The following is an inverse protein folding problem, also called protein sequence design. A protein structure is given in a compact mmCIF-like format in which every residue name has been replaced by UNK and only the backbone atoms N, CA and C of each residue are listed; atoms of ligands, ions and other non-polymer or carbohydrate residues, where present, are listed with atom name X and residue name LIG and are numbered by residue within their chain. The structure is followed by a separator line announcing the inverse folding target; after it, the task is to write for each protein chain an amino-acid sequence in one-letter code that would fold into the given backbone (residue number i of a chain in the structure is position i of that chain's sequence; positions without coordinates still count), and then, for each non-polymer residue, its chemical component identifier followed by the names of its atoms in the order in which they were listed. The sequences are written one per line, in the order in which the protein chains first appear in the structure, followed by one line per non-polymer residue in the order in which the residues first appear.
data_IF_022875254062
#
_entry.id   IF_022875254062
#
_cell.length_a   1.000
_cell.length_b   1.000
_cell.length_c   1.000
_cell.angle_alpha   90.00
_cell.angle_beta   90.00
_cell.angle_gamma   90.00
#
_symmetry.space_group_name_H-M   'P 1'
#
loop_
_entity.id
_entity.type
_entity.pdbx_description
1 polymer ?
#
# COMPACT_ATOMS: atom_id res chain seq x y z
N UNK A 1 10.37 -16.52 3.61
CA UNK A 1 9.36 -16.34 3.38
C UNK A 1 8.45 -17.64 3.62
N UNK A 2 8.40 -18.76 4.13
CA UNK A 2 7.17 -19.42 4.83
C UNK A 2 6.00 -18.39 6.06
N UNK A 3 7.38 -17.43 6.80
CA UNK A 3 6.57 -17.06 7.81
C UNK A 3 6.15 -15.60 7.11
N UNK A 4 6.09 -14.86 5.80
CA UNK A 4 5.39 -13.90 5.71
C UNK A 4 4.29 -14.30 4.91
N UNK A 5 4.40 -15.72 4.01
CA UNK A 5 3.28 -15.63 3.38
C UNK A 5 2.01 -16.14 4.69
N UNK A 6 2.58 -16.49 5.78
CA UNK A 6 1.89 -16.93 6.83
C UNK A 6 0.80 -15.88 6.94
N UNK A 7 1.68 -14.52 7.54
CA UNK A 7 1.18 -13.78 7.63
C UNK A 7 0.34 -13.25 6.91
N UNK A 8 0.59 -12.86 5.48
CA UNK A 8 -0.23 -12.72 4.43
C UNK A 8 -1.37 -13.26 4.41
N UNK A 9 -1.62 -14.29 4.72
CA UNK A 9 -3.34 -15.53 4.51
C UNK A 9 -4.04 -14.86 5.50
N UNK A 10 -3.62 -14.18 6.43
CA UNK A 10 -4.61 -13.07 7.31
C UNK A 10 -5.22 -11.98 6.34
N UNK A 11 -4.79 -11.27 5.53
CA UNK A 11 -4.83 -10.34 4.48
C UNK A 11 -6.34 -10.36 4.36
N UNK A 12 -7.15 -11.63 3.69
CA UNK A 12 -8.55 -11.65 3.10
C UNK A 12 -9.72 -10.88 4.09
N UNK A 13 -9.19 -11.49 5.68
CA UNK A 13 -9.64 -10.55 6.45
C UNK A 13 -9.76 -9.76 7.02
N UNK A 14 -8.73 -8.83 7.41
CA UNK A 14 -8.59 -8.28 7.00
C UNK A 14 -8.44 -6.41 6.83
N UNK A 15 -8.86 -6.90 5.43
CA UNK A 15 -9.12 -5.45 4.95
C UNK A 15 -11.09 -5.42 4.87
N UNK A 16 -12.13 -7.03 5.23
CA UNK A 16 -13.03 -6.36 5.37
C UNK A 16 -14.05 -5.24 6.01
N UNK A 17 -14.71 -4.47 5.56
CA UNK A 17 -15.37 -3.39 5.84
C UNK A 17 -16.54 -3.07 5.09
N UNK A 18 -16.83 -1.71 5.42
CA UNK A 18 -17.94 -0.82 4.74
C UNK A 18 -17.71 0.13 4.36
N UNK A 19 -16.27 0.63 3.70
CA UNK A 19 -16.07 2.07 3.27
C UNK A 19 -15.48 1.79 1.97
N UNK A 20 -15.73 2.91 1.34
CA UNK A 20 -15.70 2.93 0.04
C UNK A 20 -14.20 3.57 0.11
N UNK A 21 -13.77 2.33 -0.90
CA UNK A 21 -11.74 2.36 -0.80
C UNK A 21 -11.40 2.76 -2.31
N UNK A 22 -10.61 3.65 -3.01
CA UNK A 22 -10.16 4.20 -4.23
C UNK A 22 -9.19 2.49 -4.86
N UNK A 23 -8.69 1.79 -3.60
CA UNK A 23 -7.70 0.92 -3.94
C UNK A 23 -6.35 1.37 -4.95
N UNK A 24 -6.72 2.23 -5.38
CA UNK A 24 -5.18 2.56 -6.03
C UNK A 24 -4.60 3.81 -5.74
N UNK A 25 -4.91 4.13 -4.51
CA UNK A 25 -4.52 5.54 -4.26
C UNK A 25 -3.08 5.65 -3.97
N UNK A 26 -2.57 6.61 -4.70
CA UNK A 26 -1.10 7.11 -5.18
C UNK A 26 -1.03 8.46 -5.18
N UNK A 27 0.53 8.77 -5.14
CA UNK A 27 0.23 10.28 -4.80
C UNK A 27 0.08 11.23 -6.40
N UNK A 28 0.57 10.13 -7.76
CA UNK A 28 0.30 10.71 -8.31
C UNK A 28 -1.34 11.08 -9.18
N UNK A 29 -2.55 10.23 -8.35
CA UNK A 29 -3.65 10.19 -8.29
C UNK A 29 -3.98 11.05 -7.18
N UNK A 30 -3.25 12.19 -6.90
CA UNK A 30 -4.21 13.36 -5.91
C UNK A 30 -3.75 14.53 -6.63
N UNK A 31 -4.79 15.56 -6.93
CA UNK A 31 -4.23 16.63 -7.26
C UNK A 31 -4.92 17.79 -6.26
N UNK A 32 -3.81 18.56 -6.09
CA UNK A 32 -4.02 19.41 -4.26
C UNK A 32 -4.45 20.82 -5.41
N UNK A 33 -5.39 21.31 -4.71
CA UNK A 33 -6.26 22.54 -5.20
C UNK A 33 -6.55 23.34 -3.85
N UNK A 34 -6.37 24.92 -3.91
CA UNK A 34 -6.29 25.64 -3.06
C UNK A 34 -6.78 25.35 -1.93
N UNK A 35 -8.49 24.87 -1.77
CA UNK A 35 -8.74 24.47 -0.64
C UNK A 35 -9.33 23.21 -0.49
N UNK A 36 -9.05 22.35 -1.43
CA UNK A 36 -9.37 20.91 -1.30
C UNK A 36 -8.34 20.09 -2.14
N UNK A 37 -8.46 18.66 -1.86
CA UNK A 37 -7.78 17.81 -2.17
C UNK A 37 -8.45 16.84 -3.87
N UNK A 38 -7.94 16.65 -4.90
CA UNK A 38 -9.33 15.74 -5.70
C UNK A 38 -8.44 14.50 -5.46
N UNK A 39 -9.00 13.32 -5.46
CA UNK A 39 -8.64 11.92 -6.05
C UNK A 39 -9.21 11.62 -7.06
N UNK A 40 -8.25 10.83 -8.04
CA UNK A 40 -8.96 10.54 -9.38
C UNK A 40 -8.61 9.40 -9.73
N UNK A 41 -9.08 8.35 -10.74
CA UNK A 41 -8.37 7.65 -11.30
C UNK A 41 -8.54 6.53 -10.36
N UNK A 42 -10.03 6.30 -10.26
CA UNK A 42 -11.42 5.29 -9.62
C UNK A 42 -11.03 3.78 -10.21
N UNK A 43 -10.51 3.21 -11.17
CA UNK A 43 -10.39 1.81 -11.93
C UNK A 43 -10.94 0.59 -10.95
N UNK A 44 -9.99 0.62 -9.58
CA UNK A 44 -10.17 -0.48 -8.27
C UNK A 44 -11.09 -0.07 -7.21
N UNK A 45 -12.13 1.09 -7.36
CA UNK A 45 -12.43 1.23 -6.55
C UNK A 45 -13.42 -0.05 -5.62
N UNK A 46 -13.37 -0.27 -4.09
CA UNK A 46 -14.08 -1.50 -3.44
C UNK A 46 -14.74 -1.09 -2.48
N UNK A 47 -15.10 -1.66 -1.62
CA UNK A 47 -15.56 -2.07 -0.31
C UNK A 47 -15.06 -2.62 0.69
N UNK A 48 -14.16 -1.98 1.62
CA UNK A 48 -13.72 -2.85 2.72
C UNK A 48 -13.22 -1.97 3.67
N UNK A 49 -11.76 -1.75 4.52
CA UNK A 49 -11.73 -1.17 5.97
C UNK A 49 -11.24 0.30 5.15
N UNK A 50 -11.69 0.93 6.04
CA UNK A 50 -11.00 2.56 5.70
C UNK A 50 -9.94 2.52 5.52
N UNK A 51 -8.73 2.01 6.76
CA UNK A 51 -7.47 2.24 6.41
C UNK A 51 -6.21 1.79 5.53
N UNK A 52 -6.80 0.77 4.81
CA UNK A 52 -6.54 -0.03 3.87
C UNK A 52 -5.80 1.02 2.68
N UNK A 53 -6.61 2.24 2.16
CA UNK A 53 -5.96 2.99 1.36
C UNK A 53 -4.51 3.77 1.68
N UNK A 54 -4.71 4.00 3.22
CA UNK A 54 -3.21 4.55 3.60
C UNK A 54 -2.29 3.20 3.62
N UNK A 55 -2.45 1.94 3.64
CA UNK A 55 -1.14 1.31 3.76
C UNK A 55 -0.58 1.15 2.18
N UNK A 56 -1.86 1.27 1.09
CA UNK A 56 -1.64 1.41 0.08
C UNK A 56 -0.77 2.24 -0.36
N UNK A 57 -1.14 3.80 0.00
CA UNK A 57 -0.53 4.99 -0.32
C UNK A 57 1.03 5.09 -0.13
N UNK A 58 1.14 4.79 1.27
CA UNK A 58 2.02 5.22 1.81
C UNK A 58 3.64 4.75 1.49
N UNK A 59 3.63 3.60 0.35
CA UNK A 59 4.63 3.12 -0.11
C UNK A 59 5.07 4.21 -1.47
N UNK A 60 4.04 4.74 -2.12
CA UNK A 60 4.00 5.79 -3.06
C UNK A 60 4.59 7.15 -2.89
N UNK A 61 4.15 7.15 -1.45
CA UNK A 61 4.96 8.69 -0.62
C UNK A 61 6.28 8.49 -0.59
N UNK A 62 6.82 7.61 0.23
CA UNK A 62 8.46 7.54 0.40
C UNK A 62 8.69 7.91 -1.20
N UNK A 63 8.33 6.55 -1.84
CA UNK A 63 9.09 6.59 -2.70
C UNK A 63 9.44 8.01 -3.99
N UNK A 64 8.56 9.14 -3.48
CA UNK A 64 8.50 9.57 -4.16
C UNK A 64 9.13 11.05 -3.34
N UNK A 65 10.09 10.69 -1.99
CA UNK A 65 10.83 11.09 -1.06
C UNK A 65 10.03 12.10 -0.01
N UNK A 66 9.09 11.48 0.15
CA UNK A 66 8.05 12.40 1.38
C UNK A 66 8.69 11.14 2.53
N UNK A 67 7.52 11.12 3.50
CA UNK A 67 8.70 10.14 5.22
C UNK A 67 7.90 8.98 5.15
N UNK A 68 9.00 7.77 5.88
CA UNK A 68 8.45 6.63 5.97
C UNK A 68 7.06 6.26 6.29
N UNK A 69 6.37 5.12 5.57
CA UNK A 69 5.10 4.60 5.99
C UNK A 69 4.81 4.60 7.62
N UNK A 70 5.52 4.11 8.39
CA UNK A 70 5.13 4.36 10.00
C UNK A 70 4.73 5.64 10.34
N UNK A 71 5.46 6.72 9.86
CA UNK A 71 5.66 7.40 10.19
C UNK A 71 4.36 8.43 9.37
N UNK A 72 4.00 8.08 8.37
CA UNK A 72 2.98 8.95 7.71
C UNK A 72 1.98 8.21 8.03
N UNK A 73 1.44 6.68 8.47
CA UNK A 73 0.52 6.05 9.17
C UNK A 73 0.03 6.82 10.65
N UNK A 74 1.23 7.33 11.54
CA UNK A 74 0.25 7.81 12.82
C UNK A 74 -0.57 9.08 12.77
N UNK A 75 -0.55 9.37 11.40
CA UNK A 75 -0.76 10.71 11.15
C UNK A 75 -2.49 10.60 10.34
N UNK A 76 -2.60 8.87 10.24
CA UNK A 76 -3.81 8.61 9.43
C UNK A 76 -4.75 8.23 10.27
N UNK A 77 -6.21 8.74 10.78
CA UNK A 77 -7.50 8.22 11.87
C UNK A 77 -7.49 7.06 11.91
N UNK A 78 -7.80 6.72 10.52
CA UNK A 78 -8.60 5.38 10.33
C UNK A 78 -7.65 4.18 10.50
N UNK A 79 -5.89 4.35 10.72
CA UNK A 79 -5.42 2.86 11.01
C UNK A 79 -5.10 2.98 12.30
N UNK A 80 -5.25 4.05 13.33
CA UNK A 80 -5.52 3.87 14.82
C UNK A 80 -6.71 2.88 15.41
N UNK A 81 -7.46 2.74 14.53
CA UNK A 81 -8.51 1.57 14.51
C UNK A 81 -8.93 0.11 13.80
N UNK A 82 -7.25 -0.01 13.28
CA UNK A 82 -7.16 -1.34 12.81
C UNK A 82 -6.00 -1.95 13.97
N UNK A 83 -6.05 -3.48 13.70
CA UNK A 83 -5.47 -4.25 14.75
C UNK A 83 -3.88 -3.98 14.26
N UNK A 84 -2.83 -3.97 14.81
CA UNK A 84 -1.22 -3.92 14.19
C UNK A 84 -1.18 -5.15 13.36
N UNK A 85 -1.84 -6.31 13.52
CA UNK A 85 -1.53 -7.84 12.63
C UNK A 85 -2.20 -7.58 11.77
N UNK A 86 -2.99 -6.72 11.80
CA UNK A 86 -4.06 -6.82 10.39
C UNK A 86 -3.51 -5.72 9.38
N UNK A 87 -2.77 -5.33 9.70
CA UNK A 87 -2.05 -4.31 8.96
C UNK A 87 -0.60 -4.41 8.30
N UNK A 88 -0.28 -5.53 9.37
CA UNK A 88 0.82 -6.33 9.11
C UNK A 88 0.75 -7.05 7.77
N UNK A 89 -0.12 -7.97 8.26
CA UNK A 89 -0.82 -8.78 7.30
C UNK A 89 -1.14 -8.44 5.39
N UNK A 90 -1.89 -6.92 5.36
CA UNK A 90 -1.65 -6.06 4.44
C UNK A 90 -0.81 -5.62 3.79
N UNK A 91 0.80 -5.06 4.68
CA UNK A 91 1.66 -4.45 4.38
C UNK A 91 2.49 -5.52 3.57
N UNK A 92 2.12 -7.36 3.87
CA UNK A 92 2.97 -7.83 3.59
C UNK A 92 2.00 -8.56 1.90
N UNK A 93 0.91 -8.46 1.69
CA UNK A 93 0.23 -8.76 0.58
C UNK A 93 0.78 -7.52 -0.38
N UNK A 94 1.02 -6.53 0.13
CA UNK A 94 1.16 -5.30 -0.95
C UNK A 94 2.49 -5.13 -1.09
N UNK A 95 3.75 -5.67 -0.56
CA UNK A 95 5.01 -5.97 -0.67
C UNK A 95 5.02 -7.22 -1.87
N UNK A 96 4.20 -8.32 -1.64
CA UNK A 96 4.21 -9.48 -2.44
C UNK A 96 3.75 -9.24 -3.94
N UNK A 97 3.12 -8.43 -3.97
CA UNK A 97 2.34 -7.93 -4.79
C UNK A 97 2.56 -7.05 -5.69
N UNK A 98 3.71 -5.84 -5.40
CA UNK A 98 4.74 -5.10 -5.82
C UNK A 98 5.98 -5.98 -6.40
N UNK A 99 6.27 -6.63 -6.02
CA UNK A 99 7.15 -7.49 -5.90
C UNK A 99 7.21 -8.40 -7.07
N UNK A 100 6.09 -9.25 -6.87
CA UNK A 100 5.85 -10.21 -7.94
C UNK A 100 5.43 -9.52 -9.09
N UNK A 101 4.82 -8.55 -9.16
CA UNK A 101 4.62 -7.64 -10.65
C UNK A 101 5.69 -7.21 -11.31
N UNK A 102 6.79 -6.63 -10.29
CA UNK A 102 7.96 -5.88 -10.82
C UNK A 102 8.55 -7.24 -11.83
N UNK A 103 8.75 -8.10 -11.26
CA UNK A 103 9.18 -9.22 -11.94
C UNK A 103 8.44 -9.67 -13.02
N UNK A 104 7.22 -9.35 -13.59
CA UNK A 104 6.39 -9.73 -14.70
C UNK A 104 7.04 -8.84 -16.01
N UNK A 105 7.39 -9.81 -17.42
CA UNK A 105 7.46 -8.71 -18.18
C UNK A 105 6.88 -7.05 -18.57
N UNK A 106 7.28 -6.39 -19.35
CA UNK A 106 6.82 -4.84 -19.37
C UNK A 106 5.63 -5.37 -20.09
N UNK A 107 4.53 -4.30 -19.48
CA UNK A 107 3.26 -4.37 -20.29
C UNK A 107 3.77 -3.05 -21.84
N UNK A 108 2.92 -3.54 -22.95
CA UNK A 108 3.04 -2.44 -24.23
C UNK A 108 2.36 -0.64 -23.80
N UNK A 109 3.51 -0.37 -23.74
CA UNK A 109 3.15 1.65 -24.16
C UNK A 109 3.42 1.99 -22.50
N UNK A 110 3.64 0.52 -21.36
CA UNK A 110 4.32 1.15 -19.99
C UNK A 110 5.52 0.95 -19.51
N UNK A 111 6.87 1.30 -20.23
CA UNK A 111 8.09 0.97 -19.94
C UNK A 111 8.65 1.04 -18.62
N UNK A 112 7.87 2.28 -17.52
CA UNK A 112 8.31 2.48 -16.20
C UNK A 112 7.13 1.60 -15.17
N UNK A 113 6.50 0.76 -15.92
CA UNK A 113 5.69 0.34 -14.60
C UNK A 113 6.47 -0.75 -14.03
N UNK A 114 7.44 -1.11 -14.59
CA UNK A 114 8.34 -2.69 -13.22
C UNK A 114 9.32 -2.20 -12.66
N UNK A 115 9.18 -0.35 -12.90
CA UNK A 115 10.75 -0.11 -12.06
C UNK A 115 9.88 0.81 -11.09
N UNK A 116 8.81 1.26 -11.26
CA UNK A 116 7.53 1.69 -10.13
C UNK A 116 7.41 1.05 -9.33
N UNK A 117 6.82 -0.39 -9.71
CA UNK A 117 6.34 -1.83 -9.17
C UNK A 117 7.53 -1.91 -7.94
N UNK A 118 8.66 -2.00 -8.55
CA UNK A 118 10.07 -2.33 -7.45
C UNK A 118 10.32 -1.30 -6.86
N UNK A 119 9.92 0.21 -7.05
CA UNK A 119 10.52 0.88 -6.10
C UNK A 119 9.72 1.15 -4.92
N UNK A 120 8.41 0.37 -5.24
CA UNK A 120 7.18 0.90 -4.07
C UNK A 120 7.17 -0.69 -3.40
N UNK A 121 7.26 -1.65 -4.46
CA UNK A 121 7.87 -2.91 -3.54
C UNK A 121 8.77 -3.01 -2.54
N UNK A 122 9.78 -2.44 -2.95
CA UNK A 122 10.94 -2.03 -1.80
C UNK A 122 10.68 -1.25 -0.86
N UNK A 123 9.98 -0.93 -0.68
CA UNK A 123 9.90 0.69 0.55
C UNK A 123 8.83 -0.21 1.19
N UNK A 124 7.62 -1.28 0.39
CA UNK A 124 6.43 -2.05 1.36
C UNK A 124 7.57 -3.19 2.48
N UNK A 125 8.59 -3.56 1.28
CA UNK A 125 9.50 -4.94 2.11
C UNK A 125 10.28 -4.39 3.46
N UNK A 126 10.75 -3.07 3.17
CA UNK A 126 11.32 -2.33 3.95
C UNK A 126 10.48 -2.11 5.59
N UNK A 127 9.19 -1.72 5.22
CA UNK A 127 8.23 -1.53 6.07
C UNK A 127 7.75 -2.90 7.26
N UNK A 128 7.64 -4.09 5.80
CA UNK A 128 7.14 -5.10 6.67
C UNK A 128 8.46 -5.49 7.52
N UNK A 129 9.80 -5.76 7.07
CA UNK A 129 10.99 -6.03 7.74
C UNK A 129 10.96 -5.10 8.95
N UNK A 130 10.79 -4.10 9.41
CA UNK A 130 10.96 -2.89 10.49
C UNK A 130 9.54 -3.50 11.50
N UNK A 131 8.33 -3.98 10.75
CA UNK A 131 7.07 -4.65 11.56
C UNK A 131 7.26 -5.97 12.12
N UNK A 132 8.16 -6.86 11.33
CA UNK A 132 8.12 -8.17 11.97
C UNK A 132 9.73 -8.53 12.62
N UNK A 133 10.58 -7.42 12.27
CA UNK A 133 12.32 -8.01 12.46
C UNK A 133 12.91 -8.82 11.86
N UNK A 134 11.83 -9.29 10.28
CA UNK A 134 12.13 -10.47 8.97
C UNK A 134 13.62 -9.65 8.75
N UNK A 135 14.46 -10.42 8.24
CA UNK A 135 15.62 -10.28 7.13
C UNK A 135 15.89 -11.46 6.30
#
# INVERSE_FOLDING_TARGET
MSELAAIEANAPAAVRGDTLLHFDIRADNLLLADDRVWIVDWPHAHVGAAWVDMVLFAPSVTMQGGPPPEQLSVHHPAIHDAKPDDVTAVIAAVAGFFIYHSLQPEPPGLPTLRAFQAAQGAVALDWLAERTAWR
#
